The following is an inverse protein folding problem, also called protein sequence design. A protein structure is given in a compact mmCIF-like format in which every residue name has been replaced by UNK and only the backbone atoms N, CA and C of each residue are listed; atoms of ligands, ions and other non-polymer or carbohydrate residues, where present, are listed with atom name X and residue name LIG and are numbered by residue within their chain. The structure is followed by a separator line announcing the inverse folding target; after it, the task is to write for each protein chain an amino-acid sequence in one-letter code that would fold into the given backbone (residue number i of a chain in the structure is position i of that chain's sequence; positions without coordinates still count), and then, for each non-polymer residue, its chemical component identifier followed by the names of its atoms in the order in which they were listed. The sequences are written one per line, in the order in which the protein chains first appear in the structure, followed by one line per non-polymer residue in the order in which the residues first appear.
data_IF_997487283631
#
_entry.id   IF_997487283631
#
_cell.length_a   1.000
_cell.length_b   1.000
_cell.length_c   1.000
_cell.angle_alpha   90.00
_cell.angle_beta   90.00
_cell.angle_gamma   90.00
#
_symmetry.space_group_name_H-M   'P 1'
#
loop_
_entity.id
_entity.type
_entity.pdbx_description
1 polymer ?
#
# COMPACT_ATOMS: atom_id res chain seq x y z
N UNK A 1 -1.01 2.85 10.90
CA UNK A 1 -0.01 2.72 9.42
C UNK A 1 -0.55 1.14 8.97
N UNK A 2 -0.16 0.00 9.70
CA UNK A 2 -0.46 -0.91 9.33
C UNK A 2 -2.09 -1.49 8.40
N UNK A 3 -3.14 -1.10 9.18
CA UNK A 3 -3.93 -1.17 8.76
C UNK A 3 -4.87 -0.07 7.01
N UNK A 4 -3.67 1.02 7.54
CA UNK A 4 -4.19 1.99 6.48
C UNK A 4 -3.63 1.07 5.16
N UNK A 5 -2.02 1.30 4.82
CA UNK A 5 -1.22 0.44 4.06
C UNK A 5 -2.04 -0.76 3.65
N UNK A 6 -2.66 -1.99 4.19
CA UNK A 6 -3.41 -2.89 3.90
C UNK A 6 -4.57 -2.63 3.09
N UNK A 7 -5.54 -1.48 3.60
CA UNK A 7 -6.70 -0.60 2.53
C UNK A 7 -5.92 -0.55 1.47
N UNK A 8 -4.77 0.14 1.13
CA UNK A 8 -4.36 0.47 -0.03
C UNK A 8 -4.27 -0.28 -0.89
N UNK A 9 -2.96 -1.19 -0.39
CA UNK A 9 -2.53 -2.41 -1.24
C UNK A 9 -3.76 -3.20 -1.61
N UNK A 10 -4.45 -3.20 -0.52
CA UNK A 10 -6.21 -4.19 -1.12
C UNK A 10 -6.74 -3.82 -2.55
N UNK A 11 -6.98 -2.04 -2.10
CA UNK A 11 -7.72 -1.72 -3.34
C UNK A 11 -6.76 -1.60 -4.75
N UNK A 12 -5.58 -1.49 -4.45
CA UNK A 12 -4.69 -1.40 -6.06
C UNK A 12 -4.81 -3.11 -6.61
N UNK A 13 -4.92 -4.36 -5.37
CA UNK A 13 -5.27 -5.56 -5.92
C UNK A 13 -6.26 -5.46 -6.57
N UNK A 14 -7.19 -5.05 -6.04
CA UNK A 14 -8.81 -5.09 -6.92
C UNK A 14 -8.63 -4.57 -8.20
N UNK A 15 -8.13 -2.92 -8.31
CA UNK A 15 -7.86 -2.34 -9.66
C UNK A 15 -7.13 -3.26 -10.67
N UNK A 16 -6.46 -3.72 -10.44
CA UNK A 16 -5.21 -4.71 -11.25
C UNK A 16 -5.87 -5.47 -12.08
N UNK A 17 -6.61 -6.03 -10.49
CA UNK A 17 -7.68 -7.78 -11.10
C UNK A 17 -8.85 -7.29 -12.47
N UNK A 18 -8.39 -5.36 -12.30
CA UNK A 18 -10.27 -5.45 -12.61
C UNK A 18 -9.88 -5.00 -14.35
N UNK A 19 -8.63 -4.48 -14.31
CA UNK A 19 -7.66 -3.65 -15.86
C UNK A 19 -7.28 -5.05 -16.26
N UNK A 20 -6.61 -5.94 -16.23
CA UNK A 20 -5.62 -6.98 -16.79
C UNK A 20 -6.01 -8.34 -16.48
N UNK A 21 -5.40 -9.21 -17.52
CA UNK A 21 -5.61 -10.73 -17.52
C UNK A 21 -4.15 -10.47 -16.89
N UNK A 22 -3.62 -10.21 -15.37
CA UNK A 22 -2.05 -10.41 -14.96
C UNK A 22 -2.27 -11.70 -14.32
N UNK A 23 -0.60 -11.93 -14.07
CA UNK A 23 -0.30 -13.75 -13.70
C UNK A 23 -0.85 -12.83 -12.28
N UNK A 24 -1.70 -14.31 -11.83
CA UNK A 24 -2.09 -13.74 -9.57
C UNK A 24 -0.72 -13.90 -9.16
N UNK A 25 0.42 -14.62 -9.38
CA UNK A 25 1.89 -14.85 -8.84
C UNK A 25 2.23 -13.52 -8.57
N UNK A 26 2.44 -12.51 -9.84
CA UNK A 26 3.27 -11.43 -10.20
C UNK A 26 2.65 -10.15 -9.19
N UNK A 27 1.16 -10.01 -9.18
CA UNK A 27 -0.05 -9.18 -8.55
C UNK A 27 0.09 -9.95 -7.10
N UNK A 28 0.35 -10.83 -6.77
CA UNK A 28 0.53 -10.85 -5.17
C UNK A 28 1.94 -10.82 -4.69
N UNK A 29 2.94 -10.90 -5.71
CA UNK A 29 4.28 -10.50 -5.30
C UNK A 29 4.59 -9.12 -5.26
N UNK A 30 3.96 -8.38 -5.98
CA UNK A 30 3.45 -7.13 -6.33
C UNK A 30 2.78 -6.52 -5.02
N UNK A 31 1.84 -6.94 -4.30
CA UNK A 31 1.29 -6.17 -3.43
C UNK A 31 2.04 -6.46 -1.87
N UNK A 32 2.95 -7.85 -1.98
CA UNK A 32 3.59 -7.91 -0.66
C UNK A 32 4.86 -7.35 -0.82
N UNK A 33 5.89 -7.21 -1.92
CA UNK A 33 6.93 -5.95 -2.07
C UNK A 33 6.38 -4.10 -1.48
N UNK A 34 4.88 -4.03 -1.99
CA UNK A 34 4.47 -2.92 -1.83
C UNK A 34 4.18 -1.97 -0.76
N UNK A 35 3.72 -3.83 0.11
CA UNK A 35 3.51 -3.53 1.88
C UNK A 35 4.66 -3.41 2.38
N UNK A 36 5.86 -3.53 2.06
CA UNK A 36 7.12 -3.89 2.68
C UNK A 36 7.68 -2.09 2.57
N UNK A 37 7.49 -1.78 1.32
CA UNK A 37 8.30 -0.59 0.72
C UNK A 37 6.86 0.59 1.35
N UNK A 38 6.47 0.40 1.64
CA UNK A 38 5.03 1.63 2.19
C UNK A 38 5.60 1.65 3.77
N UNK A 39 5.54 0.53 4.28
CA UNK A 39 5.89 0.64 5.77
C UNK A 39 7.28 1.20 6.06
N UNK A 40 8.19 1.07 5.17
CA UNK A 40 9.35 1.86 5.33
C UNK A 40 9.88 3.03 4.93
N UNK A 41 8.62 3.52 4.08
CA UNK A 41 8.93 4.89 3.47
C UNK A 41 8.09 5.57 4.50
N UNK A 42 7.26 5.32 5.01
CA UNK A 42 6.86 5.89 6.03
C UNK A 42 6.94 5.70 7.29
N UNK A 43 8.05 5.12 7.52
CA UNK A 43 8.84 5.43 8.90
C UNK A 43 9.33 6.83 9.09
N UNK A 44 8.68 7.09 10.11
CA UNK A 44 9.10 8.54 10.85
C UNK A 44 7.90 9.49 10.06
N UNK A 45 7.24 9.32 9.21
CA UNK A 45 6.26 10.41 8.36
C UNK A 45 4.80 9.90 8.93
N UNK A 46 4.20 9.19 9.98
CA UNK A 46 3.33 8.49 10.17
C UNK A 46 3.24 9.38 12.16
N UNK A 47 1.98 10.28 11.62
CA UNK A 47 1.61 11.03 13.16
C UNK A 47 0.22 10.99 13.07
N UNK A 48 -0.20 9.66 14.08
CA UNK A 48 -1.56 9.46 14.52
C UNK A 48 -2.28 10.49 15.22
N UNK A 49 -1.85 11.39 15.47
CA UNK A 49 -1.97 13.10 16.53
C UNK A 49 -2.37 14.28 15.31
N UNK A 50 -1.77 13.84 13.98
CA UNK A 50 -1.77 15.02 13.60
C UNK A 50 -1.86 14.01 12.18
N UNK A 51 -2.89 13.54 11.82
CA UNK A 51 -2.58 12.74 10.09
C UNK A 51 -2.94 14.05 9.03
N UNK A 52 -2.40 15.00 9.12
CA UNK A 52 -2.90 15.97 7.93
C UNK A 52 -1.26 16.08 7.83
N UNK A 53 -0.27 15.97 8.97
CA UNK A 53 1.23 16.30 8.87
C UNK A 53 1.80 14.86 7.83
N UNK A 54 2.62 15.09 6.92
CA UNK A 54 3.38 14.04 6.06
C UNK A 54 2.31 13.60 4.79
N UNK A 55 0.94 13.65 5.28
CA UNK A 55 -0.14 12.99 4.24
C UNK A 55 0.17 13.10 2.43
N UNK A 56 1.01 14.33 2.05
CA UNK A 56 1.30 14.11 0.84
C UNK A 56 3.28 13.78 1.02
N UNK A 57 3.78 13.54 1.70
CA UNK A 57 4.99 12.40 1.43
C UNK A 57 5.29 11.31 0.92
#
# INVERSE_FOLDING_TARGET
MKKEIAAVVFFLKRLIKKAEKLDVEKVDLFVERLTVALQEKYKGHWYPDNPSKGQAF
#
